data_IF_884260573525
#
_entry.id   IF_884260573525
#
_cell.length_a   1.000
_cell.length_b   1.000
_cell.length_c   1.000
_cell.angle_alpha   90.00
_cell.angle_beta   90.00
_cell.angle_gamma   90.00
#
_symmetry.space_group_name_H-M   'P 1'
#
loop_
_entity.id
_entity.type
_entity.pdbx_description
1 polymer ?
#
# COMPACT_ATOMS: atom_id res chain seq x y z
N UNK A 1 10.13 10.46 9.43
CA UNK A 1 11.07 8.88 9.51
C UNK A 1 9.89 7.87 9.26
N UNK A 2 10.14 6.57 8.30
CA UNK A 2 9.54 5.78 8.80
C UNK A 2 10.10 4.76 9.68
N UNK A 3 9.17 4.25 10.88
CA UNK A 3 9.91 3.32 11.58
C UNK A 3 9.64 1.76 11.42
N UNK A 4 10.48 1.32 12.20
CA UNK A 4 10.70 -0.35 11.82
C UNK A 4 9.28 -1.13 11.46
N UNK A 5 8.24 -1.43 12.36
CA UNK A 5 6.92 -1.49 12.08
C UNK A 5 6.27 -1.04 11.10
N UNK A 6 6.13 0.21 10.62
CA UNK A 6 5.64 1.03 9.58
C UNK A 6 6.06 0.07 8.21
N UNK A 7 7.88 0.00 8.36
CA UNK A 7 8.17 -1.03 6.91
C UNK A 7 8.29 -2.51 6.93
N UNK A 8 8.09 -2.77 8.18
CA UNK A 8 7.01 -4.34 8.28
C UNK A 8 5.97 -4.50 7.52
N UNK A 9 4.81 -3.35 7.99
CA UNK A 9 3.66 -3.46 7.59
C UNK A 9 3.22 -3.10 6.56
N UNK A 10 4.30 -2.06 5.83
CA UNK A 10 4.58 -1.41 4.31
C UNK A 10 4.43 -2.87 3.52
N UNK A 11 5.53 -3.86 3.79
CA UNK A 11 6.29 -4.78 3.07
C UNK A 11 5.01 -6.00 3.33
N UNK A 12 4.44 -6.21 3.92
CA UNK A 12 3.33 -7.18 4.16
C UNK A 12 1.95 -6.59 3.95
N UNK A 13 1.76 -5.38 3.36
CA UNK A 13 1.01 -4.59 2.32
C UNK A 13 1.07 -5.19 0.70
N UNK A 14 2.31 -5.15 0.63
CA UNK A 14 3.03 -5.62 -0.65
C UNK A 14 2.75 -6.62 -1.11
N UNK A 15 3.08 -7.73 -0.04
CA UNK A 15 3.08 -8.97 -0.13
C UNK A 15 1.91 -9.44 -0.48
N UNK A 16 0.82 -9.16 -0.07
CA UNK A 16 -0.60 -9.65 -0.13
C UNK A 16 -1.07 -8.95 -1.52
N UNK A 17 -0.62 -7.54 -1.57
CA UNK A 17 -1.42 -6.81 -3.25
C UNK A 17 -0.92 -8.15 -4.32
N UNK A 18 1.29 -8.18 -4.04
CA UNK A 18 1.41 -9.12 -5.27
C UNK A 18 0.95 -10.46 -5.34
N UNK A 19 0.44 -11.09 -4.48
CA UNK A 19 -0.08 -12.40 -4.17
C UNK A 19 -1.50 -12.76 -5.01
N UNK A 20 -2.23 -11.42 -4.85
CA UNK A 20 -3.83 -11.14 -5.44
C UNK A 20 -3.70 -10.51 -6.95
N UNK A 21 -2.73 -9.77 -7.30
CA UNK A 21 -2.49 -9.11 -8.33
C UNK A 21 -0.48 -9.21 -8.68
N UNK A 22 -0.84 -10.48 -9.16
CA UNK A 22 1.08 -10.46 -9.53
C UNK A 22 1.41 -9.70 -10.45
N UNK A 23 0.61 -8.73 -11.45
CA UNK A 23 0.86 -8.01 -12.71
C UNK A 23 1.55 -6.69 -12.02
N UNK A 24 1.62 -6.01 -10.41
CA UNK A 24 1.92 -5.22 -10.01
C UNK A 24 3.51 -5.18 -9.48
N UNK A 25 3.49 -4.34 -9.58
CA UNK A 25 5.36 -4.70 -9.13
C UNK A 25 5.60 -3.35 -8.22
N UNK A 26 6.57 -3.38 -6.78
CA UNK A 26 6.67 -2.48 -5.89
C UNK A 26 7.87 -1.41 -6.44
N UNK A 27 7.47 -0.10 -6.41
CA UNK A 27 8.46 1.03 -6.55
C UNK A 27 9.31 1.23 -5.87
N UNK A 28 8.51 2.19 -4.43
CA UNK A 28 9.21 1.87 -3.20
C UNK A 28 8.05 2.36 -2.30
N UNK A 29 8.61 2.32 -0.81
CA UNK A 29 8.14 2.62 0.04
C UNK A 29 8.42 4.26 0.48
N UNK A 30 7.82 5.38 0.82
CA UNK A 30 8.47 6.63 0.69
C UNK A 30 7.14 7.24 1.94
N UNK A 31 7.80 8.14 2.34
CA UNK A 31 6.44 8.95 3.23
C UNK A 31 5.31 9.84 2.39
N UNK A 32 4.19 10.18 2.54
CA UNK A 32 3.33 11.06 2.31
C UNK A 32 4.22 12.43 1.81
N UNK A 33 4.18 12.95 0.92
CA UNK A 33 4.69 14.50 0.79
C UNK A 33 3.54 15.47 1.86
N UNK A 34 2.57 14.95 1.38
CA UNK A 34 1.39 15.75 2.31
C UNK A 34 1.03 15.66 3.71
N UNK A 35 1.46 14.25 4.10
CA UNK A 35 1.55 14.27 5.81
C UNK A 35 2.59 12.81 6.12
N UNK A 36 3.23 13.63 6.80
CA UNK A 36 5.03 13.22 7.18
C UNK A 36 4.51 12.22 8.44
N UNK A 37 3.28 11.66 8.74
CA UNK A 37 3.07 10.33 9.64
C UNK A 37 2.11 9.00 8.27
N UNK A 38 1.98 9.92 7.15
CA UNK A 38 1.41 8.59 6.31
C UNK A 38 2.75 8.13 5.67
N UNK A 39 2.84 6.18 5.43
CA UNK A 39 3.23 5.68 4.17
C UNK A 39 3.06 5.52 3.05
N UNK A 40 3.94 5.66 2.35
CA UNK A 40 3.09 5.18 0.55
C UNK A 40 3.79 3.98 0.05
N UNK A 41 3.14 3.00 0.01
CA UNK A 41 3.79 1.92 -1.00
C UNK A 41 3.30 2.27 -2.32
N UNK A 42 4.11 2.92 -3.15
CA UNK A 42 4.20 3.45 -4.50
C UNK A 42 4.44 2.19 -5.43
N UNK A 43 3.24 1.22 -5.69
CA UNK A 43 3.45 0.42 -7.31
C UNK A 43 2.97 0.95 -8.49
N UNK A 44 3.17 -0.01 -9.74
CA UNK A 44 2.53 -0.14 -10.81
C UNK A 44 0.97 -0.11 -10.42
N UNK A 45 0.49 0.26 -11.59
CA UNK A 45 -0.80 0.01 -11.75
C UNK A 45 -0.94 -1.13 -12.63
N UNK A 46 -2.52 -1.62 -12.51
CA UNK A 46 -2.79 -2.63 -13.47
C UNK A 46 -2.94 -2.20 -14.92
N UNK A 47 -2.78 -2.30 -16.17
CA UNK A 47 -3.33 -1.67 -17.39
C UNK A 47 -4.80 -1.62 -18.13
N UNK A 48 -5.43 -2.56 -16.72
CA UNK A 48 -6.69 -2.64 -16.80
C UNK A 48 -7.76 -2.26 -15.91
N UNK A 49 -8.52 -1.17 -16.07
CA UNK A 49 -9.33 -0.13 -15.60
C UNK A 49 -10.06 -1.03 -14.16
N UNK A 50 -10.70 -2.02 -14.60
CA UNK A 50 -11.74 -2.73 -13.72
C UNK A 50 -10.52 -3.49 -12.44
N UNK A 51 -9.70 -4.29 -13.59
CA UNK A 51 -8.36 -4.37 -12.12
C UNK A 51 -7.96 -3.42 -11.18
N UNK A 52 -7.70 -2.09 -11.44
CA UNK A 52 -7.01 -0.97 -11.14
C UNK A 52 -8.37 -0.66 -9.57
N UNK A 53 -9.47 -1.00 -10.02
CA UNK A 53 -10.58 -0.64 -9.06
C UNK A 53 -10.55 -1.84 -7.87
N UNK A 54 -10.23 -3.01 -8.27
CA UNK A 54 -10.43 -4.51 -7.59
C UNK A 54 -8.95 -4.51 -6.66
N UNK A 55 -8.53 -3.83 -7.16
CA UNK A 55 -6.55 -3.28 -6.31
C UNK A 55 -6.85 -2.37 -5.24
N UNK A 56 -7.78 -1.18 -5.92
CA UNK A 56 -7.95 -0.13 -4.67
C UNK A 56 -8.82 -0.96 -3.59
N UNK A 57 -9.64 -1.23 -3.79
CA UNK A 57 -10.63 -2.04 -2.75
C UNK A 57 -10.01 -2.85 -2.18
N UNK A 58 -9.29 -4.14 -2.13
CA UNK A 58 -8.85 -4.47 -1.84
C UNK A 58 -7.27 -4.30 -0.28
N UNK A 59 -6.45 -3.32 -1.06
CA UNK A 59 -6.13 -2.09 -0.75
C UNK A 59 -6.40 -1.69 0.56
N UNK A 60 -7.48 -0.93 0.27
CA UNK A 60 -8.53 -0.04 1.63
C UNK A 60 -9.08 -1.27 2.44
N UNK A 61 -9.53 -2.46 2.19
CA UNK A 61 -9.55 -3.21 3.06
C UNK A 61 -8.52 -3.43 4.36
N UNK A 62 -7.02 -3.94 3.71
CA UNK A 62 -5.97 -4.13 4.03
C UNK A 62 -5.29 -2.91 5.22
N UNK A 63 -5.33 -1.71 4.72
CA UNK A 63 -5.09 -0.13 4.77
C UNK A 63 -5.71 -0.08 6.05
N UNK A 64 -6.88 0.08 6.05
CA UNK A 64 -7.91 -0.03 6.97
C UNK A 64 -7.75 -0.65 8.41
N UNK A 65 -7.24 -2.03 8.13
CA UNK A 65 -7.36 -3.24 9.67
C UNK A 65 -5.39 -2.64 9.65
N UNK A 66 -4.85 -2.41 9.37
CA UNK A 66 -3.49 -1.68 10.06
C UNK A 66 -3.69 -0.26 10.27
N UNK A 67 -4.65 0.68 10.12
CA UNK A 67 -4.72 1.41 10.67
C UNK A 67 -5.93 1.04 11.99
N UNK A 68 -6.27 0.42 12.26
CA UNK A 68 -7.25 -0.10 13.15
C UNK A 68 -6.70 -0.76 14.14
N UNK A 69 -5.42 -1.97 13.80
CA UNK A 69 -4.70 -2.72 14.93
C UNK A 69 -3.50 -1.87 15.28
N UNK A 70 -2.94 -1.22 14.61
CA UNK A 70 -1.82 -0.51 14.71
C UNK A 70 -1.72 0.91 14.81
N UNK A 71 -2.97 1.64 14.55
CA UNK A 71 -2.95 3.33 14.34
C UNK A 71 -2.03 3.84 13.08
N UNK A 72 -1.24 3.13 12.35
CA UNK A 72 -0.69 3.60 11.02
C UNK A 72 -1.10 4.07 9.96
N UNK A 73 -0.93 5.17 9.30
CA UNK A 73 -1.51 5.66 7.87
C UNK A 73 -0.35 4.84 7.45
N UNK A 74 -0.88 4.27 6.41
CA UNK A 74 -0.29 3.51 5.34
C UNK A 74 -1.33 3.10 4.13
N UNK A 75 -0.90 3.89 3.09
CA UNK A 75 -1.75 3.82 1.54
C UNK A 75 -1.16 3.02 0.51
N UNK A 76 -1.24 2.55 -0.61
CA UNK A 76 -1.00 2.00 -1.82
C UNK A 76 -1.29 3.95 -2.51
N UNK A 77 -0.13 3.97 -3.83
CA UNK A 77 -0.30 5.04 -4.97
C UNK A 77 0.56 3.85 -5.71
N UNK A 78 -0.66 4.21 -6.73
CA UNK A 78 -0.49 3.26 -8.17
C UNK A 78 0.11 4.69 -9.01
N UNK A 79 1.01 3.50 -9.72
CA UNK A 79 1.93 4.79 -10.99
C UNK A 79 1.86 4.20 -12.37
#
# INVERSE_FOLDING_TARGET
>A
MINFKQEELAQELFSALKYKFPEVSLINITESPADPRAVWVNITAPEDEDREIDLIEFAGDKTTDILLDYGYYISIMTR
#
